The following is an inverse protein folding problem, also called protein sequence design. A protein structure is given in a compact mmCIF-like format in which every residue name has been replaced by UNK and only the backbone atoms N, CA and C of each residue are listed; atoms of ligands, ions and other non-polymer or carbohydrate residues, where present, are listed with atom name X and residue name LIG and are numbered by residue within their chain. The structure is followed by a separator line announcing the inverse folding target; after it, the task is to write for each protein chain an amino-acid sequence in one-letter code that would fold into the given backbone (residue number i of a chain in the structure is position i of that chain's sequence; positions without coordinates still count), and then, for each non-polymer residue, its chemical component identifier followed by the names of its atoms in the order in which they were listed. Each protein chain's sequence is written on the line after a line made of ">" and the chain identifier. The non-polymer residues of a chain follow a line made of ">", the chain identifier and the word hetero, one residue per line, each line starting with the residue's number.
data_IF_007621381430
#
_entry.id   IF_007621381430
#
_cell.length_a   1.000
_cell.length_b   1.000
_cell.length_c   1.000
_cell.angle_alpha   90.00
_cell.angle_beta   90.00
_cell.angle_gamma   90.00
#
_symmetry.space_group_name_H-M   'P 1'
#
loop_
_entity.id
_entity.type
_entity.pdbx_description
1 polymer ?
#
# COMPACT_ATOMS: atom_id res chain seq x y z
N UNK A 1 24.69 -49.98 -6.26
CA UNK A 1 25.56 -48.88 -5.16
C UNK A 1 24.68 -47.43 -5.49
N UNK A 2 23.50 -47.10 -5.88
CA UNK A 2 22.47 -46.31 -6.37
C UNK A 2 22.02 -45.44 -5.64
N UNK A 3 21.89 -45.10 -4.50
CA UNK A 3 20.96 -44.69 -3.44
C UNK A 3 21.67 -43.18 -2.65
N UNK A 4 22.73 -42.92 -3.15
CA UNK A 4 23.40 -41.66 -2.52
C UNK A 4 23.14 -40.15 -2.63
N UNK A 5 23.10 -40.42 -4.43
CA UNK A 5 22.69 -39.06 -5.06
C UNK A 5 21.96 -38.62 -4.93
N UNK A 6 20.70 -38.84 -4.32
CA UNK A 6 19.17 -38.13 -4.63
C UNK A 6 19.02 -37.29 -3.02
N UNK A 7 19.82 -37.64 -1.82
CA UNK A 7 19.69 -36.85 -0.90
C UNK A 7 20.53 -35.64 -0.66
N UNK A 8 21.65 -35.57 -1.17
CA UNK A 8 22.43 -34.66 -1.45
C UNK A 8 22.13 -33.66 -2.28
N UNK A 9 21.21 -33.69 -3.56
CA UNK A 9 20.95 -32.76 -4.40
C UNK A 9 19.53 -31.73 -3.53
N UNK A 10 18.58 -32.87 -2.70
CA UNK A 10 17.46 -32.38 -1.91
C UNK A 10 17.99 -31.31 -0.72
N UNK A 11 19.02 -31.74 0.06
CA UNK A 11 19.53 -30.64 0.76
C UNK A 11 20.22 -29.28 0.21
N UNK A 12 21.01 -29.48 -1.07
CA UNK A 12 21.51 -28.57 -1.56
C UNK A 12 20.48 -27.18 -2.00
N UNK A 13 18.90 -27.98 -1.94
CA UNK A 13 17.60 -27.11 -2.63
C UNK A 13 17.23 -26.25 -1.23
N UNK A 14 18.14 -27.08 -0.18
CA UNK A 14 17.59 -26.16 1.40
C UNK A 14 18.15 -25.20 1.76
N UNK A 15 19.98 -25.55 1.47
CA UNK A 15 20.68 -24.72 1.42
C UNK A 15 21.21 -23.47 0.29
N UNK A 16 19.47 -23.22 -0.27
CA UNK A 16 19.57 -21.69 -0.81
C UNK A 16 20.20 -20.76 0.15
N UNK A 17 21.50 -20.79 0.28
CA UNK A 17 22.23 -19.50 0.73
C UNK A 17 21.11 -18.47 0.23
N UNK A 18 21.32 -16.89 0.82
CA UNK A 18 21.17 -15.79 -0.14
C UNK A 18 22.59 -15.20 -0.76
N UNK A 19 22.67 -15.68 -2.08
CA UNK A 19 23.46 -15.47 -3.01
C UNK A 19 23.99 -13.72 -2.95
N UNK A 20 25.49 -13.75 -3.33
CA UNK A 20 25.43 -12.12 -3.55
C UNK A 20 24.94 -11.35 -4.47
N UNK A 21 24.25 -12.24 -5.38
CA UNK A 21 23.57 -11.04 -5.60
C UNK A 21 21.86 -11.15 -5.61
N UNK A 22 21.49 -12.09 -4.82
CA UNK A 22 20.03 -11.92 -3.93
C UNK A 22 20.21 -10.74 -3.00
N UNK A 23 21.41 -10.53 -2.34
CA UNK A 23 21.62 -9.57 -1.37
C UNK A 23 21.78 -8.37 -1.97
N UNK A 24 22.23 -8.19 -2.73
CA UNK A 24 22.10 -7.57 -3.76
C UNK A 24 20.91 -6.51 -4.50
N UNK A 25 20.68 -6.98 -4.65
CA UNK A 25 18.71 -7.20 -5.22
C UNK A 25 18.03 -7.04 -3.71
N UNK A 26 18.24 -7.46 -3.18
CA UNK A 26 17.58 -6.86 -1.94
C UNK A 26 17.75 -5.48 -1.49
N UNK A 27 19.28 -5.25 -1.71
CA UNK A 27 20.05 -3.99 -0.93
C UNK A 27 18.91 -2.79 -1.55
N UNK A 28 18.99 -3.31 -2.84
CA UNK A 28 18.39 -1.67 -4.03
C UNK A 28 17.36 -2.13 -3.79
N UNK A 29 16.09 -2.83 -3.44
CA UNK A 29 14.68 -3.46 -3.20
C UNK A 29 14.64 -2.70 -1.73
N UNK A 30 15.13 -2.43 -0.38
CA UNK A 30 15.34 -2.03 0.19
C UNK A 30 15.65 -0.33 -0.02
N UNK A 31 16.58 0.19 -0.91
CA UNK A 31 17.06 1.59 -1.02
C UNK A 31 15.11 1.87 -1.46
N UNK A 32 14.72 1.86 -2.81
CA UNK A 32 13.76 2.11 -3.43
C UNK A 32 12.39 1.86 -2.17
N UNK A 33 12.43 1.20 -1.19
CA UNK A 33 11.23 1.20 -0.40
C UNK A 33 11.23 2.15 0.75
N UNK A 34 12.65 2.48 0.56
CA UNK A 34 13.07 3.90 1.80
C UNK A 34 12.27 5.08 0.97
N UNK A 35 12.50 5.27 0.08
CA UNK A 35 12.16 6.82 -1.13
C UNK A 35 10.54 6.26 -1.47
N UNK A 36 9.88 4.79 -1.65
CA UNK A 36 8.67 5.11 -1.44
C UNK A 36 7.67 5.48 -0.34
N UNK A 37 8.38 4.82 1.04
CA UNK A 37 7.78 5.46 2.23
C UNK A 37 8.29 7.23 2.35
N UNK A 38 9.22 7.65 2.37
CA UNK A 38 9.58 8.75 2.43
C UNK A 38 8.40 9.55 1.18
N UNK A 39 8.10 9.58 -0.06
CA UNK A 39 7.31 9.59 -0.68
C UNK A 39 5.37 9.88 -0.26
N UNK A 40 5.26 8.56 0.78
CA UNK A 40 4.03 8.51 1.13
C UNK A 40 3.53 9.29 2.39
N UNK A 41 4.97 10.08 3.08
CA UNK A 41 4.64 10.77 4.00
C UNK A 41 4.54 11.72 3.98
N UNK A 42 4.92 12.30 2.49
CA UNK A 42 4.73 14.00 1.75
C UNK A 42 3.32 13.75 1.03
N UNK A 43 2.67 12.85 0.82
CA UNK A 43 1.63 12.56 0.04
C UNK A 43 0.64 13.29 1.31
N UNK A 44 1.03 12.60 2.35
CA UNK A 44 0.07 13.06 3.67
C UNK A 44 -0.07 14.59 4.06
N UNK A 45 0.86 15.10 4.00
CA UNK A 45 0.87 16.48 3.91
C UNK A 45 0.35 17.76 2.94
N UNK A 46 -0.06 16.70 1.38
CA UNK A 46 -0.56 17.83 0.59
C UNK A 46 -1.96 17.18 0.66
N UNK A 47 -2.54 15.98 1.20
CA UNK A 47 -3.71 15.75 1.66
C UNK A 47 -4.41 16.52 2.51
N UNK A 48 -3.56 17.08 3.41
CA UNK A 48 -4.46 18.09 4.52
C UNK A 48 -4.76 19.56 3.71
N UNK A 49 -4.09 19.96 3.16
CA UNK A 49 -4.19 21.34 1.91
C UNK A 49 -5.64 21.23 1.38
N UNK A 50 -6.06 20.06 0.28
CA UNK A 50 -7.01 19.25 -0.38
C UNK A 50 -8.54 19.86 0.11
N UNK A 51 -8.85 19.98 1.63
CA UNK A 51 -10.07 20.33 1.74
C UNK A 51 -10.26 22.51 1.99
N UNK A 52 -8.98 22.94 2.30
CA UNK A 52 -8.79 23.97 1.71
C UNK A 52 -9.23 24.72 0.60
N UNK A 53 -8.53 23.75 -0.57
CA UNK A 53 -8.74 23.99 -2.00
C UNK A 53 -10.05 23.61 -2.44
N UNK A 54 -10.59 22.80 -1.98
CA UNK A 54 -11.99 22.73 -2.18
C UNK A 54 -13.08 24.08 -1.96
N UNK A 55 -12.33 24.73 -0.65
CA UNK A 55 -13.24 25.93 0.08
C UNK A 55 -13.24 26.56 -0.94
N UNK A 56 -11.90 26.96 -1.32
CA UNK A 56 -11.86 28.16 -2.06
C UNK A 56 -12.44 28.20 -3.36
N UNK A 57 -13.16 27.34 -4.06
CA UNK A 57 -13.62 27.13 -5.35
C UNK A 57 -14.75 26.62 -5.42
N UNK A 58 -15.72 26.08 -4.71
CA UNK A 58 -17.17 26.00 -4.58
C UNK A 58 -18.16 26.72 -3.71
N UNK A 59 -19.18 27.22 -4.40
CA UNK A 59 -20.04 27.89 -3.98
C UNK A 59 -21.21 27.21 -3.48
N UNK A 60 -20.73 26.88 -2.11
CA UNK A 60 -22.03 25.84 -1.68
C UNK A 60 -22.88 26.92 -0.20
N UNK A 61 -24.15 26.13 -0.02
CA UNK A 61 -24.31 26.86 0.98
C UNK A 61 -23.35 26.94 2.47
N UNK A 62 -23.59 27.71 3.16
CA UNK A 62 -22.55 28.03 4.11
C UNK A 62 -22.70 26.97 5.27
N UNK A 63 -23.71 26.20 5.20
CA UNK A 63 -23.95 24.93 5.85
C UNK A 63 -23.34 24.02 5.43
N UNK A 64 -23.67 23.13 4.01
CA UNK A 64 -22.62 22.26 3.37
C UNK A 64 -21.75 22.45 2.91
N UNK A 65 -20.92 23.65 3.54
CA UNK A 65 -19.15 24.32 3.27
C UNK A 65 -18.79 23.56 4.85
N UNK A 66 -19.29 24.69 5.66
CA UNK A 66 -18.79 23.45 6.78
C UNK A 66 -18.56 22.34 7.29
N UNK A 67 -19.94 21.60 6.81
CA UNK A 67 -19.78 19.74 7.26
C UNK A 67 -18.89 19.32 5.95
N UNK A 68 -18.24 20.31 4.90
CA UNK A 68 -17.81 19.65 3.49
C UNK A 68 -15.89 19.76 4.22
N UNK A 69 -15.60 21.04 4.79
CA UNK A 69 -14.71 21.31 5.44
C UNK A 69 -14.38 20.51 6.99
N UNK A 70 -15.32 20.13 7.56
CA UNK A 70 -15.20 19.28 9.15
C UNK A 70 -15.04 17.62 8.55
N UNK A 71 -15.75 17.15 7.45
CA UNK A 71 -15.51 15.84 7.27
C UNK A 71 -14.27 15.85 6.21
N UNK A 72 -13.85 16.61 5.42
CA UNK A 72 -13.34 16.62 4.88
C UNK A 72 -11.54 16.61 5.77
N UNK A 73 -11.06 17.38 6.59
CA UNK A 73 -10.42 17.60 7.40
C UNK A 73 -10.05 16.35 8.30
N UNK A 74 -11.86 15.82 8.77
CA UNK A 74 -11.45 14.12 9.54
C UNK A 74 -11.10 13.22 8.47
N UNK A 75 -11.58 13.35 7.68
CA UNK A 75 -11.30 12.14 6.41
C UNK A 75 -9.62 12.18 6.41
N UNK A 76 -9.06 13.57 5.87
CA UNK A 76 -7.54 13.57 6.01
C UNK A 76 -6.83 12.83 6.50
N UNK A 77 -7.11 13.24 8.10
CA UNK A 77 -6.68 12.89 9.34
C UNK A 77 -6.75 11.30 9.33
N UNK A 78 -7.86 10.60 9.82
CA UNK A 78 -7.70 9.34 9.30
C UNK A 78 -7.33 8.43 8.89
N UNK A 79 -7.51 8.98 7.27
CA UNK A 79 -6.69 7.95 6.26
C UNK A 79 -5.14 8.62 6.09
N UNK A 80 -4.81 9.64 6.64
CA UNK A 80 -3.23 9.67 7.39
C UNK A 80 -2.45 9.31 7.90
N UNK A 81 -3.07 8.88 9.40
CA UNK A 81 -2.79 7.75 10.44
C UNK A 81 -2.95 7.02 9.69
N UNK A 82 -3.50 6.58 9.10
CA UNK A 82 -3.71 4.84 8.67
C UNK A 82 -2.62 4.92 7.51
N UNK A 83 -2.01 5.75 6.77
CA UNK A 83 -1.09 5.67 5.77
C UNK A 83 0.35 5.58 6.20
N UNK A 84 0.64 6.46 7.62
CA UNK A 84 2.09 6.35 8.17
C UNK A 84 2.10 5.32 9.06
N UNK A 85 0.83 4.60 9.25
CA UNK A 85 0.93 3.55 10.36
C UNK A 85 1.55 1.57 9.06
N UNK A 86 1.11 2.36 7.78
CA UNK A 86 1.37 1.07 7.23
C UNK A 86 2.91 1.30 6.70
N UNK A 87 3.14 2.53 6.60
CA UNK A 87 4.10 3.00 5.67
C UNK A 87 5.48 2.81 5.96
N UNK A 88 5.25 3.12 7.71
CA UNK A 88 6.48 2.75 9.11
C UNK A 88 7.23 1.40 8.54
N UNK A 89 6.40 0.43 8.33
CA UNK A 89 6.90 -1.12 7.97
C UNK A 89 7.69 -1.19 6.80
N UNK A 90 7.42 -0.33 5.74
CA UNK A 90 8.16 -0.55 4.48
C UNK A 90 9.24 0.49 4.88
N UNK A 91 9.34 1.59 5.80
CA UNK A 91 10.86 2.63 6.24
C UNK A 91 11.33 1.26 7.05
N UNK A 92 10.55 0.27 8.08
CA UNK A 92 11.53 -0.62 8.85
C UNK A 92 11.77 -1.57 7.99
N UNK A 93 11.38 -2.08 7.10
CA UNK A 93 12.09 -2.96 6.15
C UNK A 93 13.60 -2.44 5.37
N UNK A 94 13.32 -1.35 5.30
CA UNK A 94 14.59 -0.68 4.41
C UNK A 94 15.53 -0.36 5.44
N UNK A 95 15.31 -0.14 6.36
CA UNK A 95 16.36 0.31 7.13
C UNK A 95 16.66 -0.86 8.05
N UNK A 96 16.14 -1.60 8.46
CA UNK A 96 16.59 -3.12 8.96
C UNK A 96 17.58 -3.87 7.90
N UNK A 97 16.73 -4.49 6.85
CA UNK A 97 17.05 -5.01 5.65
C UNK A 97 18.81 -4.70 5.24
N UNK A 98 18.79 -2.89 5.17
CA UNK A 98 20.12 -2.49 4.79
C UNK A 98 21.04 -2.71 5.79
N UNK A 99 20.77 -2.52 7.17
CA UNK A 99 21.64 -2.73 8.34
C UNK A 99 22.13 -4.11 8.31
N UNK A 100 21.14 -5.24 8.25
CA UNK A 100 21.28 -6.25 8.07
C UNK A 100 22.68 -6.98 7.18
N UNK A 101 22.47 -6.28 6.01
CA UNK A 101 23.03 -6.46 4.72
C UNK A 101 24.83 -6.31 5.27
N UNK A 102 24.29 -4.80 5.79
CA UNK A 102 25.92 -4.22 6.16
C UNK A 102 26.62 -4.39 7.13
N UNK A 103 26.35 -5.23 7.87
CA UNK A 103 26.73 -6.33 9.34
C UNK A 103 27.08 -7.62 9.44
N UNK A 104 26.46 -8.21 8.09
CA UNK A 104 26.04 -9.23 8.00
C UNK A 104 25.12 -10.40 9.33
N UNK A 105 24.08 -9.58 9.72
CA UNK A 105 23.58 -9.81 10.86
C UNK A 105 22.18 -10.23 10.59
N UNK A 106 22.43 -11.76 10.31
CA UNK A 106 21.53 -11.98 10.04
C UNK A 106 19.96 -12.14 10.70
N UNK A 107 19.57 -11.74 12.19
CA UNK A 107 18.93 -11.53 12.91
C UNK A 107 18.12 -10.24 12.38
N UNK A 108 19.05 -9.01 12.00
CA UNK A 108 18.64 -7.72 12.08
C UNK A 108 18.03 -8.45 10.32
N UNK A 109 18.56 -8.76 9.57
CA UNK A 109 17.96 -8.90 8.72
C UNK A 109 16.71 -9.83 8.37
N UNK A 110 16.55 -10.87 9.17
CA UNK A 110 14.82 -11.71 9.42
C UNK A 110 13.85 -10.59 9.28
N UNK A 111 14.53 -9.41 10.50
CA UNK A 111 13.70 -8.68 11.28
C UNK A 111 12.95 -7.34 10.15
N UNK A 112 13.92 -7.31 8.92
CA UNK A 112 13.72 -6.43 8.11
C UNK A 112 12.32 -7.02 6.73
N UNK A 113 12.79 -8.42 6.68
CA UNK A 113 12.01 -9.39 5.82
C UNK A 113 10.41 -9.70 6.56
N UNK A 114 10.70 -9.41 7.35
CA UNK A 114 9.43 -9.36 8.40
C UNK A 114 8.22 -8.28 8.30
N UNK A 115 9.35 -7.36 8.20
CA UNK A 115 8.47 -6.27 8.29
C UNK A 115 7.90 -5.54 6.54
N UNK A 116 8.68 -6.23 5.71
CA UNK A 116 8.24 -6.02 3.92
C UNK A 116 6.59 -7.31 4.30
N UNK A 117 6.89 -8.60 4.73
CA UNK A 117 5.74 -9.35 5.06
C UNK A 117 4.29 -8.65 5.58
N UNK A 118 4.67 -8.18 6.86
CA UNK A 118 3.71 -7.16 7.25
C UNK A 118 2.96 -6.41 6.33
N UNK A 119 4.15 -5.64 5.45
CA UNK A 119 3.65 -4.37 4.79
C UNK A 119 2.84 -4.59 3.30
N UNK A 120 3.33 -6.46 2.82
CA UNK A 120 2.54 -6.74 2.24
C UNK A 120 1.10 -7.82 2.35
N UNK A 121 1.33 -7.96 3.48
CA UNK A 121 0.04 -8.64 3.71
C UNK A 121 -1.20 -7.08 3.84
N UNK A 122 -0.67 -6.08 4.71
CA UNK A 122 -1.56 -5.09 5.19
C UNK A 122 -1.79 -4.46 3.49
N UNK A 123 -0.78 -4.58 2.65
CA UNK A 123 -1.74 -3.80 1.59
C UNK A 123 -2.11 -5.33 0.44
N UNK A 124 -1.96 -5.80 0.46
CA UNK A 124 -2.87 -6.99 0.22
C UNK A 124 -4.53 -6.83 0.43
N UNK A 125 -4.45 -7.31 1.73
CA UNK A 125 -6.01 -7.08 2.20
C UNK A 125 -6.96 -5.53 2.35
N UNK A 126 -6.35 -4.56 2.13
CA UNK A 126 -6.58 -3.19 1.58
C UNK A 126 -7.01 -3.35 0.11
N UNK A 127 -6.10 -3.91 -0.86
CA UNK A 127 -6.67 -4.00 -1.93
C UNK A 127 -7.90 -4.96 -2.75
N UNK A 128 -7.97 -5.99 -1.75
CA UNK A 128 -9.04 -6.85 -2.07
C UNK A 128 -10.48 -5.82 -1.23
N UNK A 129 -10.06 -4.89 0.18
CA UNK A 129 -11.59 -4.61 0.21
C UNK A 129 -11.69 -3.27 -1.30
N UNK A 130 -10.47 -2.44 -1.38
CA UNK A 130 -10.76 -1.79 -2.29
C UNK A 130 -11.66 -1.93 -3.75
N UNK A 131 -11.00 -3.35 -3.91
CA UNK A 131 -11.58 -3.91 -5.15
C UNK A 131 -13.16 -4.22 -4.99
N UNK A 132 -13.62 -5.09 -3.64
CA UNK A 132 -14.72 -5.32 -3.47
C UNK A 132 -15.78 -4.01 -3.45
N UNK A 133 -15.46 -2.83 -3.20
CA UNK A 133 -16.01 -1.76 -3.04
C UNK A 133 -16.61 -1.27 -4.13
N UNK A 134 -15.02 -1.19 -5.38
CA UNK A 134 -15.10 -0.45 -6.65
C UNK A 134 -15.94 -1.50 -7.53
N UNK A 135 -16.01 -2.95 -7.28
CA UNK A 135 -16.72 -3.60 -8.07
C UNK A 135 -18.68 -3.45 -7.57
N UNK A 136 -19.29 -3.48 -6.49
CA UNK A 136 -20.46 -2.83 -6.05
C UNK A 136 -20.61 -1.42 -6.45
N UNK A 137 -20.06 -0.23 -6.44
CA UNK A 137 -20.18 0.58 -6.98
C UNK A 137 -20.13 0.54 -8.61
N UNK A 138 -19.81 0.15 -9.53
CA UNK A 138 -19.59 -0.80 -10.26
C UNK A 138 -20.84 -0.68 -11.07
N UNK A 139 -21.01 -2.15 -10.39
CA UNK A 139 -22.70 -2.67 -10.56
C UNK A 139 -23.71 -1.71 -10.45
N UNK A 140 -23.57 -0.38 -9.25
CA UNK A 140 -24.52 0.48 -9.17
C UNK A 140 -24.80 1.28 -9.62
N UNK A 141 -23.46 1.85 -10.49
CA UNK A 141 -23.75 2.73 -11.55
C UNK A 141 -24.10 2.21 -13.00
N UNK A 142 -24.22 0.84 -13.13
CA UNK A 142 -24.26 0.20 -14.12
C UNK A 142 -25.98 0.19 -13.93
N UNK A 143 -26.69 -0.52 -13.10
CA UNK A 143 -28.17 -0.38 -12.21
C UNK A 143 -28.53 1.04 -12.75
N UNK A 144 -28.13 2.20 -12.11
CA UNK A 144 -28.68 3.62 -12.46
C UNK A 144 -28.66 4.07 -13.63
N UNK A 145 -27.41 3.92 -14.58
CA UNK A 145 -26.98 3.91 -15.96
C UNK A 145 -28.30 3.55 -16.92
N UNK A 146 -28.17 2.30 -16.63
CA UNK A 146 -29.27 1.64 -17.38
C UNK A 146 -30.50 2.14 -17.51
N UNK A 147 -31.20 2.23 -16.14
CA UNK A 147 -32.24 2.94 -15.81
C UNK A 147 -32.56 4.17 -16.14
N UNK A 148 -31.32 5.23 -16.06
CA UNK A 148 -31.28 6.35 -16.73
C UNK A 148 -31.71 6.39 -17.91
N UNK A 149 -31.14 5.55 -19.20
CA UNK A 149 -31.06 5.00 -20.58
C UNK A 149 -32.88 4.63 -20.69
N UNK A 150 -32.77 3.77 -20.30
CA UNK A 150 -34.21 3.33 -20.26
C UNK A 150 -35.69 4.59 -19.97
N UNK A 151 -35.58 5.22 -19.04
CA UNK A 151 -36.20 6.31 -19.03
C UNK A 151 -36.29 7.61 -20.33
N UNK A 152 -35.17 7.99 -20.70
CA UNK A 152 -34.96 8.54 -21.89
C UNK A 152 -35.10 8.42 -23.04
N UNK A 153 -35.90 7.04 -23.00
CA UNK A 153 -36.37 6.42 -24.25
C UNK A 153 -37.92 6.32 -24.37
N UNK A 154 -38.29 6.81 -23.26
CA UNK A 154 -39.68 6.55 -23.30
C UNK A 154 -40.77 7.86 -23.87
N UNK A 155 -41.35 8.32 -24.76
CA UNK A 155 -42.21 9.06 -25.76
C UNK A 155 -42.98 9.57 -24.57
N UNK A 156 -42.97 11.00 -24.03
CA UNK A 156 -43.63 11.55 -23.38
C UNK A 156 -44.99 12.02 -23.93
#
# INVERSE_FOLDING_TARGET
>A
MENTQQSSSFNDLFDLRIDAEAQQLLFDCAKWAKIIAVFSFISIGVSMISPFVIYARVDMVPMARTFAIGGGVMSALISGLITVAINIFLYRFSNYTVQGLNNNDQETFNKGVNNLRIYSKIIGIIMIIVLSLLTLVFFLFLLIGGIAAMVSTMPK
#
